data_IF_982803588236
#
_entry.id   IF_982803588236
#
_cell.length_a   1.000
_cell.length_b   1.000
_cell.length_c   1.000
_cell.angle_alpha   90.00
_cell.angle_beta   90.00
_cell.angle_gamma   90.00
#
_symmetry.space_group_name_H-M   'P 1'
#
loop_
_entity.id
_entity.type
_entity.pdbx_description
1 polymer ?
#
# COMPACT_ATOMS: atom_id res chain seq x y z
N UNK A 1 10.22 -14.26 26.25
CA UNK A 1 9.29 -13.33 26.12
C UNK A 1 8.08 -13.47 24.92
N UNK A 2 6.79 -13.83 25.37
CA UNK A 2 6.06 -14.17 24.47
C UNK A 2 5.37 -12.82 24.11
N UNK A 3 5.24 -12.42 22.61
CA UNK A 3 4.61 -11.32 21.68
C UNK A 3 3.19 -11.32 22.20
N UNK A 4 2.66 -10.35 22.68
CA UNK A 4 1.25 -10.18 22.59
C UNK A 4 0.69 -9.33 22.01
N UNK A 5 1.29 -8.12 21.29
CA UNK A 5 0.40 -7.38 20.15
C UNK A 5 1.70 -6.68 19.05
N UNK A 6 1.07 -6.69 17.74
CA UNK A 6 1.78 -6.44 16.81
C UNK A 6 0.76 -4.97 15.92
N UNK A 7 1.39 -4.29 15.35
CA UNK A 7 1.25 -3.61 14.88
C UNK A 7 1.79 -3.73 13.27
N UNK A 8 0.66 -2.93 12.36
CA UNK A 8 0.89 -3.62 11.02
C UNK A 8 0.85 -2.22 10.55
N UNK A 9 1.57 -1.38 9.35
CA UNK A 9 1.29 -0.57 8.72
C UNK A 9 0.49 -0.16 7.69
N UNK A 10 0.06 -1.11 7.05
CA UNK A 10 -1.16 -1.52 5.83
C UNK A 10 -2.40 -1.07 6.35
N UNK A 11 -3.15 -0.68 5.41
CA UNK A 11 -4.73 -0.85 5.71
C UNK A 11 -5.34 -1.99 6.16
N UNK A 12 -6.23 -1.99 7.03
CA UNK A 12 -7.08 -2.74 7.41
C UNK A 12 -7.40 -3.66 6.45
N UNK A 13 -7.09 -5.25 6.04
CA UNK A 13 -7.69 -6.07 5.46
C UNK A 13 -9.61 -5.63 4.78
N UNK A 14 -10.45 -5.41 3.54
CA UNK A 14 -12.06 -5.40 3.85
C UNK A 14 -12.36 -7.05 3.80
N UNK A 15 -11.43 -8.33 3.71
CA UNK A 15 -11.85 -9.46 3.56
C UNK A 15 -11.87 -10.50 5.10
N UNK A 16 -12.50 -11.30 5.01
CA UNK A 16 -12.76 -11.74 6.52
C UNK A 16 -11.64 -12.89 6.19
N UNK A 17 -10.89 -13.43 5.36
CA UNK A 17 -10.36 -14.20 4.84
C UNK A 17 -8.38 -13.50 4.45
N UNK A 18 -8.02 -12.80 5.32
CA UNK A 18 -7.31 -12.31 5.88
C UNK A 18 -6.34 -13.29 6.52
N UNK A 19 -4.97 -13.58 5.97
CA UNK A 19 -3.99 -14.24 6.98
C UNK A 19 -3.69 -13.55 8.50
N UNK A 20 -3.88 -12.26 8.23
CA UNK A 20 -4.42 -11.94 9.74
C UNK A 20 -5.10 -11.87 10.87
N UNK A 21 -6.00 -12.64 10.58
CA UNK A 21 -6.88 -13.40 11.50
C UNK A 21 -7.15 -14.60 11.75
N UNK A 22 -6.39 -15.21 11.00
CA UNK A 22 -5.96 -16.77 11.06
C UNK A 22 -4.84 -16.93 12.67
N UNK A 23 -3.78 -15.82 12.44
CA UNK A 23 -2.80 -15.68 12.74
C UNK A 23 -2.97 -14.79 14.37
N UNK A 24 -4.10 -14.07 14.43
CA UNK A 24 -4.77 -13.83 15.69
C UNK A 24 -5.26 -14.63 16.63
N UNK A 25 -6.24 -15.25 15.93
CA UNK A 25 -6.81 -16.60 16.30
C UNK A 25 -5.31 -17.84 16.92
N UNK A 26 -4.85 -18.27 16.18
CA UNK A 26 -3.85 -19.15 16.45
C UNK A 26 -2.98 -18.89 17.72
N UNK A 27 -2.46 -17.69 17.15
CA UNK A 27 -1.22 -16.96 18.36
C UNK A 27 -1.60 -16.48 19.50
N UNK A 28 -3.14 -15.79 19.82
CA UNK A 28 -4.10 -15.33 20.58
C UNK A 28 -2.69 -14.09 20.76
N UNK A 29 -2.63 -13.34 19.29
CA UNK A 29 -2.38 -11.75 19.89
C UNK A 29 -2.89 -10.84 18.90
N UNK A 30 -2.56 -9.61 19.54
CA UNK A 30 -3.54 -8.41 19.03
C UNK A 30 -3.11 -7.84 18.52
N UNK A 31 -3.28 -7.75 16.94
CA UNK A 31 -2.94 -7.14 15.58
C UNK A 31 -3.94 -5.66 15.31
N UNK A 32 -3.12 -4.51 15.40
CA UNK A 32 -3.42 -3.65 15.05
C UNK A 32 -3.12 -2.50 13.55
N UNK A 33 -3.85 -2.38 12.69
CA UNK A 33 -3.52 -2.01 11.45
C UNK A 33 -3.61 -0.57 11.60
N UNK A 34 -2.69 0.23 11.25
CA UNK A 34 -2.35 1.58 10.78
C UNK A 34 -1.75 2.40 9.97
N UNK A 35 -3.01 2.44 8.45
CA UNK A 35 -2.09 3.11 7.36
C UNK A 35 -0.73 3.88 7.70
N UNK A 36 0.86 3.84 7.82
CA UNK A 36 1.38 4.92 7.40
C UNK A 36 1.57 5.82 6.14
N UNK A 37 1.35 5.12 5.42
CA UNK A 37 1.55 5.21 3.76
C UNK A 37 0.16 5.95 3.72
N UNK A 38 0.35 7.43 2.81
CA UNK A 38 -0.51 8.24 2.46
C UNK A 38 -0.43 8.28 0.74
N UNK A 39 -1.22 8.05 -0.07
CA UNK A 39 -0.90 8.21 -1.91
C UNK A 39 -1.50 9.67 -1.89
N UNK A 40 -1.21 10.41 -2.67
CA UNK A 40 -1.41 11.58 -3.32
C UNK A 40 -1.47 11.72 -4.72
N UNK A 41 -2.74 11.95 -5.67
CA UNK A 41 -2.58 11.98 -6.80
C UNK A 41 -1.43 13.20 -7.11
N UNK A 42 -0.92 13.03 -8.69
CA UNK A 42 -0.21 14.17 -9.00
C UNK A 42 -1.19 14.72 -9.93
N UNK A 43 -1.21 16.09 -10.41
CA UNK A 43 -2.22 16.55 -11.09
C UNK A 43 -1.74 16.38 -12.94
N UNK A 44 -2.37 16.67 -13.47
CA UNK A 44 -2.46 16.59 -14.87
C UNK A 44 -1.16 17.41 -15.66
N UNK A 45 -1.67 18.74 -14.91
CA UNK A 45 -0.23 19.73 -15.02
C UNK A 45 0.75 19.81 -14.47
N UNK A 46 0.91 19.10 -13.40
CA UNK A 46 2.66 19.03 -12.70
C UNK A 46 3.37 17.87 -13.62
N UNK A 47 2.68 16.72 -14.76
CA UNK A 47 3.25 16.15 -15.12
C UNK A 47 3.39 16.89 -16.51
N UNK A 48 2.62 17.76 -16.73
CA UNK A 48 3.11 18.40 -18.58
C UNK A 48 4.02 19.81 -17.95
N UNK A 49 3.98 20.02 -16.75
CA UNK A 49 5.56 20.78 -16.40
C UNK A 49 6.80 19.98 -16.54
N UNK A 50 6.81 18.50 -16.51
CA UNK A 50 8.01 17.61 -16.88
C UNK A 50 8.52 18.21 -18.16
N UNK A 51 7.91 18.38 -19.73
CA UNK A 51 8.37 18.45 -20.34
C UNK A 51 8.96 17.39 -21.01
N UNK A 52 8.40 16.33 -20.77
CA UNK A 52 9.01 14.91 -21.03
C UNK A 52 8.38 14.19 -22.55
N UNK A 53 9.06 14.23 -23.59
CA UNK A 53 8.67 14.25 -24.75
C UNK A 53 8.64 12.04 -25.22
N UNK A 54 7.90 11.88 -24.71
CA UNK A 54 7.20 10.80 -25.10
C UNK A 54 8.03 9.57 -26.06
N UNK A 55 7.82 10.62 -27.28
CA UNK A 55 8.60 10.53 -28.55
C UNK A 55 9.91 9.71 -28.94
N UNK A 56 10.48 10.40 -27.48
CA UNK A 56 11.86 9.98 -27.58
C UNK A 56 12.17 8.63 -26.91
N UNK A 57 11.12 7.97 -26.42
CA UNK A 57 10.96 6.27 -25.37
C UNK A 57 9.85 5.30 -26.11
N UNK A 58 10.70 3.88 -26.36
CA UNK A 58 10.00 3.33 -26.67
C UNK A 58 9.19 2.40 -26.04
N UNK A 59 8.85 2.97 -24.86
CA UNK A 59 8.15 2.35 -23.80
C UNK A 59 7.53 2.94 -22.72
N UNK A 60 6.39 3.00 -22.20
CA UNK A 60 6.03 3.52 -20.79
C UNK A 60 5.49 2.48 -19.71
N UNK A 61 6.25 2.12 -18.63
CA UNK A 61 5.90 1.39 -17.58
C UNK A 61 5.07 1.76 -16.19
N UNK A 62 4.72 1.49 -16.03
CA UNK A 62 3.62 1.75 -15.05
C UNK A 62 3.80 0.75 -13.57
N UNK A 63 4.27 1.17 -12.45
CA UNK A 63 4.88 0.13 -11.29
C UNK A 63 4.05 0.13 -10.62
N UNK A 64 2.90 1.12 -10.83
CA UNK A 64 1.58 0.36 -9.12
C UNK A 64 0.34 0.41 -10.34
N UNK A 65 -0.62 -0.21 -9.47
CA UNK A 65 -2.05 0.02 -10.02
C UNK A 65 -3.02 1.18 -9.82
N UNK A 66 -2.56 1.23 -8.92
CA UNK A 66 -3.15 2.54 -8.85
C UNK A 66 -2.58 3.70 -9.68
N UNK A 67 -2.97 4.94 -10.58
CA UNK A 67 -2.91 5.70 -11.18
C UNK A 67 -3.89 7.04 -11.18
#
# INVERSE_FOLDING_TARGET
>A
MKVKTILVSQPAPSTKQSPYFDLCEKQKVKIDFRSFIHVEGVTSRDVRNQKIDFSKFSAVVFTSRTT
#
